data_IF_820350092246
#
_entry.id   IF_820350092246
#
_cell.length_a   1.000
_cell.length_b   1.000
_cell.length_c   1.000
_cell.angle_alpha   90.00
_cell.angle_beta   90.00
_cell.angle_gamma   90.00
#
_symmetry.space_group_name_H-M   'P 1'
#
loop_
_entity.id
_entity.type
_entity.pdbx_description
1 polymer ?
#
# COMPACT_ATOMS: atom_id res chain seq x y z
N UNK A 1 -36.37 19.22 10.46
CA UNK A 1 -35.95 17.87 10.17
C UNK A 1 -34.75 18.22 9.05
N UNK A 2 -33.71 18.39 9.45
CA UNK A 2 -32.47 18.06 8.32
C UNK A 2 -32.17 17.00 8.04
N UNK A 3 -32.38 16.50 7.05
CA UNK A 3 -31.97 15.38 5.75
C UNK A 3 -30.40 15.43 5.90
N UNK A 4 -29.77 14.59 6.15
CA UNK A 4 -28.31 14.31 5.43
C UNK A 4 -28.34 13.62 4.19
N UNK A 5 -27.55 14.13 3.35
CA UNK A 5 -27.14 12.79 2.00
C UNK A 5 -26.20 11.97 2.55
N UNK A 6 -26.36 11.05 2.12
CA UNK A 6 -25.26 9.82 2.35
C UNK A 6 -24.35 10.07 1.26
N UNK A 7 -23.20 10.01 2.01
CA UNK A 7 -21.90 10.43 1.15
C UNK A 7 -21.60 8.90 0.64
N UNK A 8 -21.99 8.58 -0.64
CA UNK A 8 -21.63 7.49 -1.28
C UNK A 8 -20.60 7.22 -2.18
N UNK A 9 -19.14 7.13 -0.94
CA UNK A 9 -17.52 6.70 -1.60
C UNK A 9 -17.56 5.61 -2.85
N UNK A 10 -17.15 5.30 -3.45
CA UNK A 10 -16.63 5.19 -4.99
C UNK A 10 -15.81 3.70 -5.16
N UNK A 11 -16.56 2.86 -4.34
CA UNK A 11 -15.46 1.15 -4.87
C UNK A 11 -15.01 1.22 -6.40
N UNK A 12 -15.39 2.24 -7.46
CA UNK A 12 -15.21 1.86 -8.52
C UNK A 12 -13.33 2.35 -9.07
N UNK A 13 -12.91 2.94 -8.55
CA UNK A 13 -11.53 3.78 -8.76
C UNK A 13 -10.40 2.53 -8.43
N UNK A 14 -10.82 1.85 -7.68
CA UNK A 14 -9.63 0.58 -7.63
C UNK A 14 -9.37 -0.35 -8.49
N UNK A 15 -10.97 -0.49 -8.82
CA UNK A 15 -11.02 -2.16 -10.17
C UNK A 15 -10.21 -1.37 -11.53
N UNK A 16 -10.52 -0.35 -12.06
CA UNK A 16 -10.34 0.62 -13.08
C UNK A 16 -8.65 0.65 -13.10
N UNK A 17 -7.53 0.93 -12.66
CA UNK A 17 -6.36 0.91 -12.53
C UNK A 17 -5.91 -0.49 -12.50
N UNK A 18 -6.00 -1.36 -12.01
CA UNK A 18 -5.92 -2.67 -11.79
C UNK A 18 -5.92 -3.36 -13.49
N UNK A 19 -7.15 -3.22 -13.35
CA UNK A 19 -7.57 -4.16 -14.82
C UNK A 19 -7.33 -3.21 -16.01
N UNK A 20 -6.93 -2.30 -16.30
CA UNK A 20 -6.29 -1.23 -17.59
C UNK A 20 -4.72 -1.59 -17.64
N UNK A 21 -4.24 -2.43 -17.45
CA UNK A 21 -2.88 -2.71 -17.07
C UNK A 21 -2.05 -4.19 -18.02
N UNK A 22 -2.57 -4.94 -18.26
CA UNK A 22 -3.05 -6.05 -18.92
C UNK A 22 -3.28 -6.20 -20.21
N UNK A 23 -3.02 -5.32 -20.82
CA UNK A 23 -3.10 -5.22 -22.36
C UNK A 23 -2.30 -4.95 -23.06
N UNK A 24 -1.24 -5.18 -23.37
CA UNK A 24 -0.41 -4.33 -24.25
C UNK A 24 1.48 -5.07 -24.62
N UNK A 25 1.15 -5.93 -26.07
CA UNK A 25 2.22 -6.59 -26.56
C UNK A 25 2.24 -8.01 -26.08
N UNK A 26 0.96 -8.83 -27.08
CA UNK A 26 1.43 -9.71 -28.41
C UNK A 26 2.16 -8.99 -29.45
N UNK A 27 3.70 -9.63 -28.86
CA UNK A 27 4.86 -8.95 -30.13
C UNK A 27 5.64 -10.41 -30.17
N UNK A 28 5.88 -11.63 -30.65
CA UNK A 28 6.01 -12.74 -30.97
C UNK A 28 8.00 -12.44 -31.79
N UNK A 29 8.55 -12.97 -30.12
CA UNK A 29 9.80 -13.09 -31.08
C UNK A 29 10.75 -14.33 -29.54
N UNK A 30 10.85 -15.37 -29.94
CA UNK A 30 11.68 -16.14 -29.36
C UNK A 30 11.18 -15.79 -27.53
N UNK A 31 10.38 -15.91 -26.91
CA UNK A 31 10.51 -15.93 -25.20
C UNK A 31 11.29 -16.83 -24.72
N UNK A 32 12.30 -16.38 -24.20
CA UNK A 32 12.86 -17.13 -22.64
C UNK A 32 12.03 -17.01 -21.80
N UNK A 33 11.69 -18.25 -21.32
CA UNK A 33 10.82 -18.78 -20.16
C UNK A 33 10.76 -18.03 -19.29
N UNK A 34 10.32 -16.43 -19.79
CA UNK A 34 10.39 -15.92 -17.87
C UNK A 34 9.70 -16.32 -16.89
N UNK A 35 10.46 -16.98 -15.72
CA UNK A 35 9.84 -17.35 -15.16
C UNK A 35 8.96 -16.28 -13.94
N UNK A 36 7.68 -16.83 -13.60
CA UNK A 36 7.12 -16.02 -12.76
C UNK A 36 7.89 -15.98 -12.18
N UNK A 37 8.21 -14.78 -11.29
CA UNK A 37 8.44 -14.13 -10.09
C UNK A 37 8.35 -15.23 -9.06
N UNK A 38 9.02 -16.24 -7.74
CA UNK A 38 8.39 -16.62 -6.40
C UNK A 38 7.65 -15.94 -6.02
N UNK A 39 7.02 -15.89 -5.05
CA UNK A 39 6.41 -14.94 -3.88
C UNK A 39 7.30 -14.89 -2.42
N UNK A 40 8.54 -15.46 -2.96
CA UNK A 40 9.75 -14.89 -1.71
C UNK A 40 10.86 -13.95 -2.96
N UNK A 41 10.49 -13.93 -3.81
CA UNK A 41 10.94 -12.57 -4.76
C UNK A 41 10.12 -10.84 -4.52
N UNK A 42 8.77 -11.54 -5.01
CA UNK A 42 7.90 -10.63 -5.02
C UNK A 42 7.68 -10.21 -3.40
N UNK A 43 7.65 -10.82 -2.37
CA UNK A 43 7.78 -10.08 -1.05
C UNK A 43 9.39 -9.52 -0.78
N UNK A 44 10.14 -10.13 -1.42
CA UNK A 44 11.61 -9.34 -0.81
C UNK A 44 11.96 -8.02 -1.93
N UNK A 45 10.95 -8.14 -3.11
CA UNK A 45 10.90 -6.55 -3.62
C UNK A 45 9.40 -5.83 -2.89
N UNK A 46 9.05 -6.34 -2.64
CA UNK A 46 7.64 -5.78 -1.67
C UNK A 46 8.28 -4.91 -0.61
N UNK A 47 9.24 -5.73 0.26
CA UNK A 47 9.88 -5.06 2.02
C UNK A 47 10.99 -3.45 0.99
N UNK A 48 11.95 -4.41 0.07
CA UNK A 48 12.88 -3.40 -0.68
C UNK A 48 12.05 -1.83 -0.78
N UNK A 49 10.88 -1.94 -1.54
CA UNK A 49 10.11 -0.55 -1.84
C UNK A 49 9.67 -0.15 -1.11
N UNK A 50 9.19 -0.59 0.22
CA UNK A 50 8.82 -0.06 1.76
C UNK A 50 10.14 0.59 2.00
N UNK A 51 11.17 0.09 2.32
CA UNK A 51 12.40 0.42 2.95
C UNK A 51 12.63 2.05 2.00
N UNK A 52 12.77 2.29 0.26
CA UNK A 52 13.05 3.31 -0.08
C UNK A 52 12.16 4.36 0.10
N UNK A 53 10.79 3.88 0.16
CA UNK A 53 9.56 4.95 0.99
C UNK A 53 9.35 5.13 2.08
N UNK A 54 10.77 4.76 3.32
CA UNK A 54 10.77 5.23 4.46
C UNK A 54 10.97 6.60 4.77
N UNK A 55 11.45 7.09 3.94
CA UNK A 55 11.57 9.03 4.21
C UNK A 55 10.28 9.43 3.97
N UNK A 56 9.83 9.29 2.83
CA UNK A 56 8.17 10.15 2.34
C UNK A 56 7.14 9.43 3.41
N UNK A 57 6.83 8.04 4.09
CA UNK A 57 6.32 7.82 5.21
C UNK A 57 6.35 8.46 6.37
N UNK A 58 7.79 9.24 6.43
CA UNK A 58 8.51 9.74 8.12
C UNK A 58 7.93 11.22 7.79
N UNK A 59 6.81 11.68 6.49
CA UNK A 59 6.28 12.89 6.51
C UNK A 59 4.88 12.86 6.87
N UNK A 60 4.24 11.40 7.06
CA UNK A 60 2.70 11.09 7.31
C UNK A 60 2.64 11.25 8.97
N UNK A 61 1.09 11.58 9.53
CA UNK A 61 0.61 11.15 10.89
C UNK A 61 0.18 9.96 10.62
N UNK A 62 1.02 8.89 11.48
CA UNK A 62 0.85 7.89 11.36
C UNK A 62 -0.43 7.44 11.82
N UNK A 63 -1.08 7.91 12.81
CA UNK A 63 -2.48 7.92 13.18
C UNK A 63 -3.50 7.82 12.03
N UNK A 64 -3.49 9.01 11.07
CA UNK A 64 -3.85 8.63 9.91
C UNK A 64 -4.34 7.52 9.00
N UNK A 65 -3.16 6.63 8.79
CA UNK A 65 -3.16 5.74 8.43
C UNK A 65 -3.52 3.55 8.86
N UNK A 66 -3.02 3.90 10.19
CA UNK A 66 -2.64 3.04 10.81
C UNK A 66 -4.46 2.55 11.03
N UNK A 67 -5.05 3.55 10.95
CA UNK A 67 -6.72 2.79 11.27
C UNK A 67 -7.43 2.71 10.38
N UNK A 68 -6.99 2.62 9.11
CA UNK A 68 -7.44 1.91 8.25
C UNK A 68 -6.98 0.53 7.56
N UNK A 69 -5.77 0.40 7.84
CA UNK A 69 -4.67 -0.52 7.80
C UNK A 69 -5.57 -1.85 9.25
N UNK A 70 -6.15 -1.21 9.68
CA UNK A 70 -6.80 -2.27 11.01
C UNK A 70 -8.27 -2.17 10.56
N UNK A 71 -8.69 -1.84 10.11
CA UNK A 71 -10.08 -1.64 9.39
C UNK A 71 -9.93 -2.73 8.26
N UNK A 72 -9.02 -2.76 7.15
CA UNK A 72 -8.84 -3.73 6.30
C UNK A 72 -8.05 -5.17 6.36
N UNK A 73 -7.93 -5.17 7.34
CA UNK A 73 -7.75 -6.49 8.64
C UNK A 73 -6.13 -6.34 7.85
N UNK A 74 -5.38 -5.82 7.74
CA UNK A 74 -3.86 -5.57 7.00
C UNK A 74 -2.94 -5.82 8.48
N UNK A 75 -3.60 -5.17 9.76
CA UNK A 75 -2.87 -5.04 10.64
C UNK A 75 -4.03 -5.27 11.91
N UNK A 76 -3.61 -5.84 13.37
CA UNK A 76 -4.54 -6.41 14.14
C UNK A 76 -4.08 -5.52 15.02
N UNK A 77 -5.42 -5.15 16.21
CA UNK A 77 -5.80 -3.78 16.97
C UNK A 77 -4.42 -3.98 17.91
N UNK A 78 -3.96 -5.15 18.44
CA UNK A 78 -2.68 -4.98 19.08
C UNK A 78 -1.44 -4.89 18.70
N UNK A 79 -1.38 -4.78 17.05
CA UNK A 79 -0.42 -4.00 16.52
C UNK A 79 -0.35 -2.51 16.71
N UNK A 80 -1.95 -1.95 15.78
CA UNK A 80 -1.79 -0.74 16.94
C UNK A 80 -1.57 -0.31 18.34
N UNK A 81 -2.09 -0.91 18.60
CA UNK A 81 -2.03 -0.67 20.21
C UNK A 81 0.01 -0.49 20.37
N UNK A 82 0.37 -1.48 20.09
CA UNK A 82 2.05 -1.72 19.97
C UNK A 82 2.29 -0.75 19.25
N UNK A 83 2.07 -0.23 18.21
CA UNK A 83 2.84 0.96 17.32
C UNK A 83 2.90 2.45 17.96
N UNK A 84 1.53 2.38 18.75
CA UNK A 84 1.24 3.80 19.35
C UNK A 84 2.09 3.93 20.15
N UNK A 85 2.34 2.92 20.99
CA UNK A 85 3.14 2.95 22.26
C UNK A 85 4.65 3.45 22.10
N UNK A 86 4.79 3.28 20.80
CA UNK A 86 6.40 3.85 20.61
C UNK A 86 6.83 5.12 20.43
N UNK A 87 7.92 5.82 20.45
CA UNK A 87 8.55 7.27 20.07
C UNK A 87 7.98 7.57 18.45
N UNK A 88 7.26 8.64 18.34
CA UNK A 88 6.92 9.28 17.12
C UNK A 88 7.69 8.70 16.08
N UNK A 89 9.20 9.15 15.93
CA UNK A 89 10.59 8.57 15.11
C UNK A 89 10.67 7.38 15.28
N UNK A 90 9.96 6.44 15.87
CA UNK A 90 9.69 5.04 15.66
C UNK A 90 8.63 4.31 15.38
N UNK A 91 7.81 5.33 15.52
CA UNK A 91 6.31 4.84 14.56
C UNK A 91 6.24 4.37 13.31
N UNK A 92 7.02 5.31 12.13
CA UNK A 92 6.76 4.71 11.06
C UNK A 92 7.92 3.38 10.37
N UNK A 93 9.12 3.03 11.27
CA UNK A 93 9.85 2.20 11.31
C UNK A 93 8.96 0.70 11.44
N UNK A 94 8.37 1.28 12.43
CA UNK A 94 7.73 -0.08 13.44
C UNK A 94 6.52 -0.78 12.71
N UNK A 95 5.88 0.41 12.06
CA UNK A 95 5.26 0.36 10.91
C UNK A 95 5.55 -0.37 9.37
N UNK A 96 6.73 -0.11 8.77
CA UNK A 96 7.26 -0.56 7.60
C UNK A 96 7.71 -2.10 8.42
N UNK A 97 8.12 -2.89 9.55
CA UNK A 97 8.52 -3.66 9.33
C UNK A 97 7.43 -4.79 10.40
N UNK A 98 6.47 -4.25 10.20
CA UNK A 98 5.07 -4.80 10.84
C UNK A 98 4.36 -5.01 9.09
N UNK A 99 4.62 -4.03 7.95
CA UNK A 99 3.99 -4.42 6.55
C UNK A 99 4.93 -5.41 5.94
N UNK A 100 6.40 -5.41 6.20
CA UNK A 100 6.97 -6.46 5.84
C UNK A 100 6.48 -7.66 5.71
N UNK A 101 6.37 -7.79 7.00
CA UNK A 101 5.32 -9.50 7.15
C UNK A 101 4.04 -9.51 6.72
N UNK A 102 3.25 -8.77 6.43
CA UNK A 102 1.61 -9.19 6.32
C UNK A 102 1.62 -9.13 4.72
N UNK A 103 0.72 -9.89 3.89
CA UNK A 103 0.52 -9.93 2.45
C UNK A 103 -0.37 -8.76 2.43
N UNK A 104 -0.50 -8.55 0.92
CA UNK A 104 -2.10 -7.38 0.31
C UNK A 104 -1.62 -6.24 1.25
N UNK A 105 -0.57 -5.78 1.62
CA UNK A 105 -0.89 -4.41 2.47
C UNK A 105 -0.95 -3.03 1.06
N UNK A 106 -0.19 -3.86 -0.29
CA UNK A 106 0.20 -2.14 -0.78
C UNK A 106 -1.40 -1.78 -1.51
N UNK A 107 -2.00 -2.34 -1.90
CA UNK A 107 -3.59 -1.98 -1.55
C UNK A 107 -4.24 -1.15 -0.73
N UNK A 108 -4.36 -1.19 0.47
CA UNK A 108 -4.52 -0.78 1.53
C UNK A 108 -4.32 0.72 2.27
N UNK A 109 -2.59 0.24 2.20
CA UNK A 109 -1.56 1.20 2.31
C UNK A 109 -1.61 2.60 1.67
N UNK A 110 -1.85 2.22 -0.05
CA UNK A 110 -1.98 3.53 -1.13
C UNK A 110 -4.03 3.92 -0.48
N UNK A 111 -4.66 3.09 -0.46
CA UNK A 111 -5.78 3.18 -0.24
C UNK A 111 -6.05 4.48 1.35
N UNK A 112 -5.06 4.13 2.32
CA UNK A 112 -4.76 5.54 3.37
C UNK A 112 -4.10 6.61 3.29
N UNK A 113 -2.77 6.21 2.10
CA UNK A 113 -2.45 7.09 1.72
C UNK A 113 -3.17 8.70 1.08
N UNK A 114 -3.97 7.52 0.26
CA UNK A 114 -4.95 8.88 -1.01
C UNK A 114 -5.68 9.30 -0.50
N UNK A 115 -6.66 8.65 0.82
CA UNK A 115 -7.52 9.24 1.79
C UNK A 115 -6.91 10.38 3.08
N UNK A 116 -5.92 10.34 2.87
CA UNK A 116 -5.26 11.43 3.83
C UNK A 116 -4.56 12.01 2.94
N UNK A 117 -4.74 12.80 1.62
CA UNK A 117 -4.26 13.48 1.03
C UNK A 117 -2.52 13.16 0.56
N UNK A 118 -1.90 11.95 0.92
CA UNK A 118 -0.90 11.61 0.31
C UNK A 118 -0.47 11.11 -1.27
N UNK A 119 -1.56 11.35 -1.63
CA UNK A 119 -1.56 10.82 -3.23
C UNK A 119 -0.09 11.11 -3.85
N UNK A 120 0.75 12.27 -3.89
CA UNK A 120 2.12 11.59 -4.54
C UNK A 120 2.75 10.54 -3.72
N UNK A 121 2.86 10.05 -2.40
CA UNK A 121 3.30 9.24 -1.75
C UNK A 121 3.08 7.86 -2.20
N UNK A 122 1.55 7.77 -2.39
CA UNK A 122 0.61 6.82 -2.90
C UNK A 122 1.24 6.55 -4.91
N UNK A 123 1.71 7.62 -5.69
CA UNK A 123 2.07 6.83 -6.79
C UNK A 123 2.98 6.62 -6.73
N UNK A 124 4.78 6.94 -6.29
CA UNK A 124 5.73 6.77 -5.84
C UNK A 124 5.27 5.34 -5.50
N UNK A 125 4.68 4.84 -4.26
CA UNK A 125 3.92 3.40 -3.75
C UNK A 125 3.73 2.47 -4.99
N UNK A 126 3.02 3.00 -6.19
CA UNK A 126 2.42 2.34 -6.97
C UNK A 126 3.46 2.15 -8.04
N UNK A 127 4.50 2.92 -8.75
CA UNK A 127 5.54 2.86 -9.25
C UNK A 127 6.51 1.71 -8.99
N UNK A 128 7.20 2.24 -8.07
CA UNK A 128 7.66 0.87 -7.09
C UNK A 128 7.41 -0.13 -7.40
N UNK A 129 6.28 -0.51 -6.99
CA UNK A 129 5.52 -2.06 -7.09
C UNK A 129 5.57 -2.39 -8.61
N UNK A 130 5.51 -1.61 -9.82
CA UNK A 130 5.19 -2.09 -11.16
C UNK A 130 6.62 -2.26 -11.67
N UNK A 131 7.58 -1.85 -10.66
CA UNK A 131 9.09 -1.78 -11.60
C UNK A 131 9.68 -0.55 -12.68
N UNK A 132 8.68 0.90 -12.16
CA UNK A 132 8.85 1.88 -13.36
C UNK A 132 9.58 2.71 -12.41
#
# INVERSE_FOLDING_TARGET
MLHLPMLHFPEFFYLKIFYHSRNIKNKTTMATVSCSPSLADIRALQADNLDRLRDSLQQINIRDVVPLLVARNVLRSYEMGALYAKGSDEQVDALIDLLKTKNHWVGPLTDALIRNGKAPIAKILLELQNGK
#
